data_IF_519525659984
#
_entry.id   IF_519525659984
#
_cell.length_a   1.000
_cell.length_b   1.000
_cell.length_c   1.000
_cell.angle_alpha   90.00
_cell.angle_beta   90.00
_cell.angle_gamma   90.00
#
_symmetry.space_group_name_H-M   'P 1'
#
loop_
_entity.id
_entity.type
_entity.pdbx_description
1 polymer ?
#
# COMPACT_ATOMS: atom_id res chain seq x y z
N UNK A 1 0.31 10.23 20.42
CA UNK A 1 -0.51 8.62 20.27
C UNK A 1 -0.72 8.24 19.52
N UNK A 2 -0.09 7.23 19.11
CA UNK A 2 0.24 6.00 17.85
C UNK A 2 -1.92 5.80 17.47
N UNK A 3 -2.22 5.56 16.60
CA UNK A 3 -3.32 4.93 16.14
C UNK A 3 -3.36 4.32 15.14
N UNK A 4 -4.22 3.07 15.04
CA UNK A 4 -4.45 2.27 13.47
C UNK A 4 -5.48 2.66 12.22
N UNK A 5 -5.39 2.43 11.36
CA UNK A 5 -5.95 2.66 9.99
C UNK A 5 -6.40 1.16 9.53
N UNK A 6 -7.75 1.04 9.48
CA UNK A 6 -8.25 -0.36 8.79
C UNK A 6 -9.43 0.32 7.86
N UNK A 7 -8.71 -0.31 6.56
CA UNK A 7 -9.46 -0.09 5.30
C UNK A 7 -10.09 -1.68 4.81
N UNK A 8 -11.18 -2.05 4.08
CA UNK A 8 -11.78 -3.53 4.00
C UNK A 8 -12.44 -2.91 2.11
N UNK A 9 -11.73 -3.09 1.52
CA UNK A 9 -11.56 -2.83 -0.05
C UNK A 9 -11.94 -3.98 -0.85
N UNK A 10 -13.56 -4.26 -1.54
CA UNK A 10 -14.01 -5.06 -2.34
C UNK A 10 -13.25 -4.37 -4.26
N UNK A 11 -12.33 -5.51 -4.28
CA UNK A 11 -11.67 -5.30 -5.84
C UNK A 11 -12.70 -6.64 -6.50
N UNK A 12 -13.69 -5.98 -8.01
CA UNK A 12 -13.97 -6.54 -8.62
C UNK A 12 -13.44 -7.26 -9.61
N UNK A 13 -13.87 -8.54 -10.38
CA UNK A 13 -13.20 -9.13 -11.39
C UNK A 13 -11.97 -9.53 -11.00
N UNK A 14 -11.69 -9.88 -10.21
CA UNK A 14 -9.71 -9.82 -10.15
C UNK A 14 -9.56 -10.86 -9.44
N UNK A 15 -7.84 -11.21 -9.18
CA UNK A 15 -7.93 -12.05 -8.22
C UNK A 15 -6.73 -11.18 -7.39
N UNK A 16 -6.25 -12.57 -5.95
CA UNK A 16 -5.37 -12.33 -5.41
C UNK A 16 -4.05 -11.58 -5.88
N UNK A 17 -3.27 -12.77 -7.14
CA UNK A 17 -2.47 -12.36 -7.36
C UNK A 17 -2.27 -11.15 -8.66
N UNK A 18 -3.29 -10.97 -9.47
CA UNK A 18 -3.19 -9.01 -9.32
C UNK A 18 -2.94 -8.31 -8.48
N UNK A 19 -3.57 -8.07 -8.29
CA UNK A 19 -3.63 -7.19 -6.81
C UNK A 19 -2.64 -7.14 -5.73
N UNK A 20 -1.39 -8.41 -5.84
CA UNK A 20 -0.26 -8.78 -5.13
C UNK A 20 0.71 -8.04 -5.99
N UNK A 21 0.44 -8.49 -7.21
CA UNK A 21 1.81 -8.30 -8.37
C UNK A 21 1.85 -5.96 -8.22
N UNK A 22 0.36 -5.41 -8.12
CA UNK A 22 -0.11 -4.64 -8.43
C UNK A 22 0.73 -3.78 -6.91
N UNK A 23 1.48 -3.83 -6.23
CA UNK A 23 1.93 -3.91 -5.13
C UNK A 23 3.13 -3.92 -5.20
N UNK A 24 3.74 -4.89 -5.09
CA UNK A 24 5.02 -6.19 -4.91
C UNK A 24 5.76 -5.41 -6.19
N UNK A 25 5.36 -5.55 -7.00
CA UNK A 25 6.14 -5.36 -8.80
C UNK A 25 6.34 -3.88 -8.63
N UNK A 26 7.59 -3.42 -8.83
CA UNK A 26 7.78 -2.39 -8.79
C UNK A 26 7.67 -1.39 -10.18
N UNK A 27 7.59 -1.53 -11.23
CA UNK A 27 7.40 -1.29 -12.23
C UNK A 27 5.84 -0.99 -12.50
N UNK A 28 4.74 -1.91 -11.78
CA UNK A 28 3.19 -1.60 -12.02
C UNK A 28 2.81 -0.77 -10.57
N UNK A 29 3.59 -1.23 -9.37
CA UNK A 29 3.39 0.47 -8.80
C UNK A 29 3.97 1.11 -8.72
N UNK A 30 4.76 1.54 -9.48
CA UNK A 30 5.43 2.74 -10.16
C UNK A 30 4.20 3.70 -10.98
N UNK A 31 3.90 3.12 -11.97
CA UNK A 31 3.16 3.66 -13.10
C UNK A 31 1.76 3.22 -12.79
N UNK A 32 1.28 3.18 -11.96
CA UNK A 32 0.04 3.56 -11.01
C UNK A 32 -0.04 4.48 -10.42
N UNK A 33 1.29 4.32 -9.39
CA UNK A 33 1.04 5.65 -8.07
C UNK A 33 1.76 6.73 -8.73
N UNK A 34 2.19 6.88 -9.94
CA UNK A 34 2.78 7.60 -11.18
C UNK A 34 4.20 8.69 -10.15
N UNK A 35 4.78 7.70 -9.43
CA UNK A 35 6.39 8.03 -8.59
C UNK A 35 6.81 7.18 -8.44
N UNK A 36 8.61 7.31 -8.90
CA UNK A 36 9.36 5.75 -8.48
C UNK A 36 9.20 5.16 -7.53
N UNK A 37 9.08 3.71 -7.54
CA UNK A 37 9.02 3.02 -6.24
C UNK A 37 10.39 1.78 -6.85
N UNK A 38 10.71 1.75 -5.33
CA UNK A 38 11.71 0.69 -5.26
C UNK A 38 11.40 -0.79 -4.27
N UNK A 39 10.92 -1.91 -4.72
CA UNK A 39 10.49 -2.55 -4.09
C UNK A 39 10.73 -3.99 -4.46
N UNK A 40 11.32 -4.86 -3.65
CA UNK A 40 11.96 -6.39 -4.47
C UNK A 40 10.39 -7.42 -3.61
N UNK A 41 10.61 -8.63 -4.35
CA UNK A 41 9.50 -9.96 -3.32
C UNK A 41 10.37 -10.33 -2.55
N UNK A 42 10.95 -9.75 -2.28
CA UNK A 42 11.71 -11.05 -0.66
C UNK A 42 11.86 -10.00 0.69
N UNK A 43 11.39 -11.06 1.53
CA UNK A 43 11.27 -10.50 3.18
C UNK A 43 13.24 -9.85 3.31
N UNK A 44 12.80 -8.78 4.42
CA UNK A 44 13.82 -8.35 4.94
C UNK A 44 14.65 -7.82 4.24
N UNK A 45 14.06 -7.14 2.45
CA UNK A 45 14.25 -6.78 2.21
C UNK A 45 13.67 -4.86 2.42
N UNK A 46 14.67 -3.72 2.02
CA UNK A 46 13.91 -2.60 2.16
C UNK A 46 13.18 -2.13 0.66
N UNK A 47 11.93 -1.55 1.37
CA UNK A 47 11.60 -0.68 -0.13
C UNK A 47 11.33 0.78 0.10
N UNK A 48 11.42 1.89 -0.67
CA UNK A 48 10.65 2.96 -1.12
C UNK A 48 9.70 3.13 -1.78
N UNK A 49 8.73 4.34 -1.76
CA UNK A 49 7.77 4.57 -2.63
C UNK A 49 7.92 6.01 -2.94
N UNK A 50 6.76 6.98 -3.36
CA UNK A 50 6.56 8.49 -4.07
C UNK A 50 8.15 8.80 -4.02
N UNK A 51 8.93 8.26 -4.51
CA UNK A 51 10.43 9.02 -5.17
C UNK A 51 11.41 8.96 -3.49
N UNK A 52 11.47 7.83 -2.71
CA UNK A 52 12.19 7.96 -1.23
C UNK A 52 11.15 8.86 -0.16
N UNK A 53 10.05 9.07 -0.39
CA UNK A 53 8.97 9.97 0.60
C UNK A 53 8.66 9.05 1.23
N UNK A 54 8.61 7.99 1.07
CA UNK A 54 7.85 6.75 2.08
C UNK A 54 8.73 5.43 2.20
N UNK A 55 9.43 4.96 2.97
CA UNK A 55 10.89 4.07 3.39
C UNK A 55 9.79 2.61 4.05
N UNK A 56 10.84 1.43 4.17
CA UNK A 56 10.11 0.49 4.98
C UNK A 56 10.86 -0.88 5.23
N UNK A 57 10.56 -1.43 5.33
CA UNK A 57 11.30 -2.92 4.88
C UNK A 57 10.08 -3.98 5.13
N UNK A 58 10.08 -5.12 4.10
CA UNK A 58 9.18 -6.28 3.52
C UNK A 58 9.18 -7.00 4.90
N UNK A 59 8.77 -7.13 6.13
CA UNK A 59 9.26 -7.98 7.35
C UNK A 59 8.48 -9.47 6.52
N UNK A 60 7.34 -9.43 5.93
CA UNK A 60 6.42 -10.51 6.16
C UNK A 60 5.64 -10.66 4.29
N UNK A 61 6.09 -11.53 3.95
CA UNK A 61 5.70 -12.01 2.57
C UNK A 61 5.14 -13.42 2.21
N UNK A 62 3.81 -13.60 1.84
CA UNK A 62 2.78 -14.65 1.52
C UNK A 62 2.78 -14.34 0.40
N UNK A 63 3.03 -14.97 -0.73
CA UNK A 63 2.71 -14.64 -2.38
C UNK A 63 1.25 -14.52 -2.38
N UNK A 64 0.78 -13.95 -2.78
CA UNK A 64 -0.57 -13.61 -3.36
C UNK A 64 -1.83 -13.72 -2.09
N UNK A 65 -1.42 -13.32 -0.82
CA UNK A 65 -2.18 -13.54 0.10
C UNK A 65 -1.92 -12.78 1.12
N UNK A 66 -0.18 -11.99 1.27
CA UNK A 66 0.00 -11.32 2.97
C UNK A 66 1.56 -10.41 2.87
N UNK A 67 1.25 -9.19 3.21
CA UNK A 67 2.16 -7.98 2.62
C UNK A 67 2.07 -7.78 4.49
N UNK A 68 3.10 -7.68 5.03
CA UNK A 68 3.76 -6.94 6.05
C UNK A 68 4.63 -6.38 6.25
N UNK A 69 4.49 -4.75 6.47
CA UNK A 69 5.59 -4.10 6.22
C UNK A 69 5.86 -2.92 7.18
N UNK A 70 7.81 -2.46 7.52
CA UNK A 70 7.43 -1.43 8.43
C UNK A 70 7.65 0.08 6.96
N UNK A 71 6.68 1.13 7.99
CA UNK A 71 6.64 2.36 7.09
C UNK A 71 6.62 3.46 7.90
N UNK A 72 7.69 4.28 7.16
CA UNK A 72 7.72 5.31 7.88
C UNK A 72 7.44 6.74 6.53
N UNK A 73 7.52 7.86 6.59
CA UNK A 73 7.07 9.20 5.93
C UNK A 73 8.47 9.59 5.85
N UNK A 74 9.15 10.55 5.10
CA UNK A 74 10.50 10.78 5.39
C UNK A 74 10.31 12.37 6.49
N UNK A 75 8.85 13.06 6.69
CA UNK A 75 9.13 13.92 7.82
C UNK A 75 8.87 13.73 8.80
N UNK A 76 8.78 12.31 9.04
CA UNK A 76 8.21 12.15 10.60
C UNK A 76 10.33 12.38 11.67
N UNK A 77 9.65 12.35 12.68
CA UNK A 77 10.90 12.97 13.54
C UNK A 77 11.87 11.69 13.47
N UNK A 78 12.93 11.61 13.43
CA UNK A 78 13.98 10.34 13.74
C UNK A 78 13.85 10.10 14.86
N UNK A 79 12.95 10.53 16.39
CA UNK A 79 12.44 9.78 17.56
C UNK A 79 11.31 8.78 16.95
N UNK A 80 10.37 9.28 16.18
CA UNK A 80 9.08 8.83 16.06
C UNK A 80 9.47 7.34 15.23
N UNK A 81 9.01 6.28 15.80
CA UNK A 81 8.89 4.70 15.89
C UNK A 81 8.34 4.48 14.44
N UNK A 82 8.71 3.47 13.67
CA UNK A 82 8.12 3.00 12.04
C UNK A 82 6.78 2.50 12.91
N UNK A 83 5.56 2.64 11.86
CA UNK A 83 4.36 2.36 12.05
C UNK A 83 4.45 1.18 11.01
N UNK A 84 3.87 0.02 11.13
CA UNK A 84 3.08 -1.14 10.49
C UNK A 84 2.24 -1.29 9.62
N UNK A 85 2.39 -1.49 8.37
CA UNK A 85 1.25 -1.44 7.45
C UNK A 85 0.92 -3.03 6.77
N UNK A 86 -0.31 -3.32 6.98
CA UNK A 86 -0.54 -4.68 6.13
C UNK A 86 -1.53 -5.17 5.36
N UNK A 87 -1.43 -5.65 4.59
CA UNK A 87 -2.17 -6.52 3.31
C UNK A 87 -2.94 -7.53 3.28
N UNK A 88 -3.77 -7.77 3.34
CA UNK A 88 -4.18 -9.58 3.62
C UNK A 88 -5.20 -9.17 2.18
N UNK A 89 -4.79 -10.19 1.63
CA UNK A 89 -5.62 -10.75 0.01
C UNK A 89 -6.40 -12.06 0.65
N UNK A 90 -7.85 -11.44 0.04
CA UNK A 90 -9.25 -12.78 0.60
C UNK A 90 -10.06 -12.82 -0.95
N UNK A 91 -9.46 -13.82 -1.59
CA UNK A 91 -10.20 -14.36 -2.57
C UNK A 91 -12.30 -14.37 -2.26
N UNK A 92 -12.87 -14.31 -2.58
CA UNK A 92 -14.39 -14.28 -2.82
C UNK A 92 -14.89 -14.49 -4.39
N UNK A 93 -15.57 -15.43 -4.60
CA UNK A 93 -15.87 -16.08 -5.79
C UNK A 93 -15.27 -15.15 -7.14
N UNK A 94 -15.56 -14.16 -7.42
CA UNK A 94 -15.01 -13.55 -8.65
C UNK A 94 -14.25 -12.22 -8.20
N UNK A 95 -14.37 -11.61 -7.25
CA UNK A 95 -13.75 -10.71 -6.76
C UNK A 95 -13.08 -10.88 -5.32
N UNK A 96 -12.12 -9.84 -4.73
CA UNK A 96 -11.11 -10.24 -3.94
C UNK A 96 -11.54 -8.68 -3.01
N UNK A 97 -11.87 -9.03 -1.57
CA UNK A 97 -11.44 -8.35 -0.65
C UNK A 97 -10.08 -8.40 0.21
N UNK A 98 -9.73 -6.45 -0.33
CA UNK A 98 -8.50 -6.59 0.40
C UNK A 98 -8.66 -6.21 1.83
N UNK A 99 -8.08 -6.65 3.06
CA UNK A 99 -7.91 -5.65 3.93
C UNK A 99 -6.71 -5.59 4.56
N UNK A 100 -6.65 -4.01 4.86
CA UNK A 100 -5.63 -2.97 5.34
C UNK A 100 -5.72 -2.69 6.22
N UNK A 101 -4.44 -2.87 7.22
CA UNK A 101 -4.43 -2.30 8.49
C UNK A 101 -3.01 -1.89 8.65
N UNK A 102 -2.77 -0.31 8.99
CA UNK A 102 -2.10 0.08 9.08
C UNK A 102 -1.41 0.78 10.34
N UNK A 103 -0.80 0.18 11.64
CA UNK A 103 -1.04 0.62 12.97
C UNK A 103 0.23 1.04 13.46
N UNK A 104 0.19 1.96 14.58
CA UNK A 104 1.59 2.32 15.53
C UNK A 104 1.35 3.68 14.52
N UNK A 105 0.87 4.57 13.66
CA UNK A 105 0.60 5.70 12.99
C UNK A 105 0.55 6.90 13.60
N UNK A 106 1.08 8.14 13.84
CA UNK A 106 1.31 8.67 14.50
C UNK A 106 -0.11 9.72 14.18
N UNK A 107 -1.02 10.11 15.48
CA UNK A 107 -1.71 10.92 14.97
C UNK A 107 -1.74 12.07 14.50
N UNK A 108 -1.80 12.78 14.42
CA UNK A 108 -1.05 13.77 13.83
C UNK A 108 -1.02 13.26 12.00
N UNK A 109 -0.75 11.92 11.87
CA UNK A 109 -0.58 11.78 10.19
C UNK A 109 -1.66 11.25 9.99
N UNK A 110 -2.80 10.87 10.42
CA UNK A 110 -3.50 9.73 10.35
C UNK A 110 -4.53 10.17 9.49
N UNK A 111 -5.26 11.49 9.34
CA UNK A 111 -6.18 11.58 8.63
C UNK A 111 -5.17 11.94 6.91
N UNK A 112 -4.22 11.96 6.89
CA UNK A 112 -3.54 12.19 5.41
C UNK A 112 -3.20 10.86 5.07
N UNK A 113 -3.01 9.97 5.74
CA UNK A 113 -2.11 9.06 5.45
C UNK A 113 -3.65 8.05 5.07
N UNK A 114 -4.99 7.79 6.01
CA UNK A 114 -6.33 7.60 5.37
C UNK A 114 -6.39 7.91 4.09
N UNK A 115 -6.49 9.03 3.95
CA UNK A 115 -6.57 9.88 2.41
C UNK A 115 -5.95 8.95 1.33
N UNK A 116 -4.62 9.16 1.99
CA UNK A 116 -3.59 8.84 0.74
C UNK A 116 -3.72 7.09 0.34
N UNK A 117 -4.08 6.62 1.03
CA UNK A 117 -4.35 4.91 0.81
C UNK A 117 -5.30 4.85 -0.33
N UNK A 118 -6.58 5.75 -0.21
CA UNK A 118 -7.39 5.84 -1.45
C UNK A 118 -6.81 6.60 -2.16
N UNK A 119 -6.59 7.95 -2.40
CA UNK A 119 -6.11 8.86 -3.50
C UNK A 119 -5.03 7.96 -4.15
N UNK A 120 -4.12 7.49 -3.43
CA UNK A 120 -2.90 6.99 -4.23
C UNK A 120 -2.57 5.42 -4.54
N UNK A 121 -3.88 4.74 -3.72
CA UNK A 121 -3.57 3.04 -4.11
C UNK A 121 -4.91 2.65 -4.53
N UNK A 122 -6.12 2.70 -3.62
CA UNK A 122 -7.60 1.99 -3.49
C UNK A 122 -7.98 2.37 -4.68
N UNK A 123 -8.58 4.22 -5.22
CA UNK A 123 -8.77 4.09 -5.94
C UNK A 123 -8.38 4.37 -7.70
N UNK A 124 -6.88 4.47 -7.51
CA UNK A 124 -6.32 4.14 -8.81
C UNK A 124 -6.10 3.00 -9.33
N UNK A 125 -6.10 1.64 -8.47
CA UNK A 125 -6.61 0.45 -8.66
C UNK A 125 -7.28 0.16 -8.98
N UNK A 126 -8.26 0.82 -8.69
CA UNK A 126 -10.20 0.26 -9.42
C UNK A 126 -9.86 1.08 -10.72
N UNK A 127 -9.81 1.95 -11.20
CA UNK A 127 -9.60 2.74 -12.30
C UNK A 127 -8.82 1.69 -13.01
N UNK A 128 -7.40 1.16 -12.90
CA UNK A 128 -6.64 0.35 -13.53
C UNK A 128 -7.21 -0.93 -14.15
N UNK A 129 -8.18 -1.27 -13.04
CA UNK A 129 -8.65 -3.00 -13.34
C UNK A 129 -9.90 -2.49 -14.23
N UNK A 130 -10.49 -1.52 -14.04
CA UNK A 130 -11.57 -0.72 -15.02
C UNK A 130 -11.19 -0.99 -16.65
N UNK A 131 -10.18 -0.50 -17.05
CA UNK A 131 -9.61 0.19 -18.35
C UNK A 131 -9.84 1.87 -17.77
N UNK A 132 -9.84 2.08 -16.98
CA UNK A 132 -10.52 3.69 -17.28
C UNK A 132 -8.80 4.32 -16.93
N UNK A 133 -9.02 5.77 -17.41
CA UNK A 133 -7.43 6.84 -16.78
C UNK A 133 -7.30 6.84 -15.20
N UNK A 134 -6.10 6.92 -14.90
CA UNK A 134 -6.30 7.19 -13.49
C UNK A 134 -5.79 8.21 -13.21
N UNK A 135 -6.87 8.78 -12.01
CA UNK A 135 -6.57 9.96 -11.61
C UNK A 135 -6.01 10.00 -10.17
N UNK A 136 -5.35 10.59 -9.64
CA UNK A 136 -4.40 10.77 -8.42
C UNK A 136 -4.30 12.45 -7.93
N UNK A 137 -4.76 12.44 -6.29
CA UNK A 137 -4.74 13.69 -6.30
C UNK A 137 -3.32 14.13 -6.28
N UNK A 138 -3.47 15.96 -5.98
CA UNK A 138 -1.99 16.42 -6.44
C UNK A 138 -1.16 16.60 -4.87
N UNK A 139 -0.05 16.70 -5.13
CA UNK A 139 0.48 16.16 -4.00
C UNK A 139 0.78 17.73 -3.72
#
# INVERSE_FOLDING_TARGET
MAKTISHKIVFKKTTPKTLYDLYMNAKKHSTIAGSPVTITGKEGTDFSAHDGYITGKNLKLIKDQLIVQTWRAMTWDPSTPDSIFMILLEKKGKDVVLHAVHTNVPDTAVESIDKGWYGHYWNPWKQFLAGKPITRPQM
#
